data_IF_976658693339
#
_entry.id   IF_976658693339
#
_cell.length_a   1.000
_cell.length_b   1.000
_cell.length_c   1.000
_cell.angle_alpha   90.00
_cell.angle_beta   90.00
_cell.angle_gamma   90.00
#
_symmetry.space_group_name_H-M   'P 1'
#
loop_
_entity.id
_entity.type
_entity.pdbx_description
1 polymer ?
#
# COMPACT_ATOMS: atom_id res chain seq x y z
N UNK A 1 8.07 41.64 -5.33
CA UNK A 1 8.61 43.08 -5.57
C UNK A 1 7.45 43.84 -5.64
N UNK A 2 7.68 45.26 -4.72
CA UNK A 2 6.92 46.21 -4.16
C UNK A 2 6.42 46.94 -5.47
N UNK A 3 5.65 47.31 -5.78
CA UNK A 3 4.69 47.63 -6.86
C UNK A 3 5.01 49.82 -6.83
N UNK A 4 6.33 50.32 -7.34
CA UNK A 4 6.35 51.48 -6.78
C UNK A 4 5.35 51.96 -8.16
N UNK A 5 4.06 52.58 -7.07
CA UNK A 5 3.31 53.29 -7.71
C UNK A 5 3.65 54.48 -7.43
N UNK A 6 4.15 55.56 -9.30
CA UNK A 6 4.61 56.37 -9.54
C UNK A 6 3.25 57.44 -9.77
N UNK A 7 3.21 58.59 -9.12
CA UNK A 7 1.51 59.28 -9.35
C UNK A 7 2.00 60.36 -10.76
N UNK A 8 0.41 60.47 -11.33
CA UNK A 8 0.50 60.95 -12.03
C UNK A 8 0.77 61.97 -12.28
N UNK A 9 0.57 62.86 -10.90
CA UNK A 9 1.26 64.35 -10.42
C UNK A 9 1.46 64.30 -9.05
N UNK A 10 2.53 65.03 -8.67
CA UNK A 10 3.27 65.13 -7.11
C UNK A 10 2.88 66.04 -6.32
N UNK A 11 2.35 66.14 -5.50
CA UNK A 11 1.97 67.26 -4.43
C UNK A 11 2.26 66.80 -3.27
N UNK A 12 3.10 68.22 -2.68
CA UNK A 12 4.06 68.41 -1.39
C UNK A 12 3.19 69.45 -0.33
N UNK A 13 2.81 68.85 0.75
CA UNK A 13 2.52 69.37 1.55
C UNK A 13 2.29 71.21 1.95
N UNK A 14 1.34 71.75 1.69
CA UNK A 14 1.72 73.34 1.75
C UNK A 14 1.38 73.50 -0.11
N UNK A 15 1.14 72.70 -1.09
CA UNK A 15 1.13 73.10 -2.12
C UNK A 15 -0.54 73.53 -2.43
N UNK A 16 -1.05 74.58 -3.61
CA UNK A 16 -2.53 75.05 -3.39
C UNK A 16 -2.82 73.82 -4.74
N UNK A 17 -3.67 73.25 -4.74
CA UNK A 17 -4.41 72.28 -5.51
C UNK A 17 -5.10 73.13 -6.63
N UNK A 18 -5.37 73.56 -7.61
CA UNK A 18 -5.51 74.09 -8.35
C UNK A 18 -6.71 73.23 -9.12
N UNK A 19 -7.91 73.97 -10.08
CA UNK A 19 -8.69 73.25 -10.54
C UNK A 19 -7.96 72.42 -11.80
N UNK A 20 -6.92 73.36 -12.42
CA UNK A 20 -6.45 73.26 -13.79
C UNK A 20 -5.21 71.86 -13.93
N UNK A 21 -4.61 71.89 -12.33
CA UNK A 21 -3.58 70.26 -12.35
C UNK A 21 -4.54 69.22 -11.98
N UNK A 22 -5.91 69.39 -11.42
CA UNK A 22 -6.85 68.35 -11.42
C UNK A 22 -7.23 67.80 -12.66
N UNK A 23 -7.74 68.77 -13.62
CA UNK A 23 -8.30 68.21 -14.58
C UNK A 23 -7.33 67.87 -15.79
N UNK A 24 -5.84 68.46 -15.77
CA UNK A 24 -4.74 68.09 -16.21
C UNK A 24 -4.56 66.10 -15.92
N UNK A 25 -4.81 66.26 -14.42
CA UNK A 25 -4.38 64.39 -14.18
C UNK A 25 -5.39 63.90 -14.42
N UNK A 26 -6.65 64.20 -14.49
CA UNK A 26 -7.63 63.22 -15.11
C UNK A 26 -7.48 62.88 -16.78
N UNK A 27 -7.32 64.32 -17.34
CA UNK A 27 -6.87 63.84 -18.53
C UNK A 27 -6.21 62.76 -19.10
N UNK A 28 -4.63 62.76 -18.06
CA UNK A 28 -3.66 61.67 -18.20
C UNK A 28 -4.65 60.06 -17.72
N UNK A 29 -4.97 60.19 -16.29
CA UNK A 29 -5.55 59.43 -15.75
C UNK A 29 -6.51 58.19 -17.17
N UNK A 30 -7.52 59.20 -17.82
CA UNK A 30 -8.30 59.06 -19.08
C UNK A 30 -7.72 58.22 -20.40
N UNK A 31 -6.08 58.77 -20.48
CA UNK A 31 -5.10 58.36 -21.65
C UNK A 31 -4.76 57.29 -20.94
N UNK A 32 -4.11 56.89 -20.20
CA UNK A 32 -3.81 55.56 -19.72
C UNK A 32 -4.73 54.67 -19.61
N UNK A 33 -5.89 54.89 -19.29
CA UNK A 33 -7.31 53.52 -19.13
C UNK A 33 -7.72 53.24 -20.63
N UNK A 34 -7.51 54.48 -21.40
CA UNK A 34 -7.70 53.95 -23.08
C UNK A 34 -6.79 53.02 -23.25
N UNK A 35 -5.72 53.49 -23.12
CA UNK A 35 -4.28 52.48 -23.27
C UNK A 35 -4.03 50.92 -23.36
N UNK A 36 -4.37 51.18 -21.88
CA UNK A 36 -4.88 49.97 -21.50
C UNK A 36 -6.11 48.70 -21.42
N UNK A 37 -7.00 49.80 -21.91
CA UNK A 37 -8.61 49.22 -22.95
C UNK A 37 -7.71 48.36 -24.35
N UNK A 38 -6.89 49.50 -24.74
CA UNK A 38 -6.33 48.86 -25.99
C UNK A 38 -5.19 48.14 -26.52
N UNK A 39 -4.36 47.96 -25.18
CA UNK A 39 -3.72 46.93 -25.00
C UNK A 39 -4.76 45.19 -24.63
N UNK A 40 -5.63 45.64 -24.10
CA UNK A 40 -6.38 44.49 -23.32
C UNK A 40 -7.40 43.68 -24.66
N UNK A 41 -7.56 44.62 -25.64
CA UNK A 41 -8.63 44.29 -26.72
C UNK A 41 -7.57 43.56 -27.21
N UNK A 42 -6.74 44.42 -28.09
CA UNK A 42 -5.22 43.54 -28.42
C UNK A 42 -4.79 42.03 -28.40
N UNK A 43 -4.40 42.18 -27.08
CA UNK A 43 -4.31 41.05 -26.40
C UNK A 43 -5.48 39.76 -26.45
N UNK A 44 -6.49 40.10 -26.57
CA UNK A 44 -8.21 39.26 -26.74
C UNK A 44 -8.27 39.10 -28.06
N UNK A 45 -7.93 40.10 -28.77
CA UNK A 45 -8.51 40.03 -30.23
C UNK A 45 -7.37 38.92 -30.99
N UNK A 46 -5.63 38.80 -30.17
CA UNK A 46 -4.65 37.19 -30.75
C UNK A 46 -5.23 36.13 -30.30
N UNK A 47 -5.81 36.47 -29.07
CA UNK A 47 -6.30 35.25 -27.93
C UNK A 47 -7.83 34.11 -29.17
N UNK A 48 -8.44 35.27 -29.58
CA UNK A 48 -9.66 34.80 -30.14
C UNK A 48 -9.33 34.73 -31.57
N UNK A 49 -8.81 35.11 -32.23
CA UNK A 49 -7.49 34.65 -33.60
C UNK A 49 -6.61 33.73 -34.02
N UNK A 50 -5.91 33.32 -32.72
CA UNK A 50 -5.63 32.15 -32.84
C UNK A 50 -6.02 30.75 -32.59
N UNK A 51 -6.16 30.02 -33.66
CA UNK A 51 -6.96 28.91 -33.92
C UNK A 51 -6.82 27.84 -32.89
N UNK A 52 -8.32 27.91 -32.69
CA UNK A 52 -8.77 26.88 -31.67
C UNK A 52 -8.76 25.23 -32.26
N UNK A 53 -7.88 24.78 -31.68
CA UNK A 53 -7.99 23.19 -32.51
C UNK A 53 -9.12 22.41 -32.27
N UNK A 54 -10.24 22.02 -32.62
CA UNK A 54 -10.94 21.62 -32.12
C UNK A 54 -11.00 20.32 -31.74
N UNK A 55 -9.97 19.58 -32.67
CA UNK A 55 -9.80 18.32 -32.64
C UNK A 55 -8.84 18.11 -31.48
N UNK A 56 -8.24 18.72 -31.06
CA UNK A 56 -7.16 18.41 -29.91
C UNK A 56 -7.28 19.55 -28.63
N UNK A 57 -7.30 18.03 -27.69
CA UNK A 57 -7.23 19.24 -25.95
C UNK A 57 -5.90 19.20 -25.34
N UNK A 58 -5.24 20.56 -25.14
CA UNK A 58 -4.19 20.88 -24.86
C UNK A 58 -3.31 19.52 -26.18
N UNK A 59 -3.15 19.83 -27.32
CA UNK A 59 -2.31 18.99 -28.02
C UNK A 59 -2.49 17.52 -28.15
N UNK A 60 -3.50 17.11 -27.46
CA UNK A 60 -3.60 15.80 -27.85
C UNK A 60 -5.33 15.27 -28.32
N UNK A 61 -5.45 14.54 -29.00
CA UNK A 61 -6.50 13.82 -29.54
C UNK A 61 -7.76 13.37 -28.28
N UNK A 62 -8.89 13.06 -28.43
CA UNK A 62 -9.71 12.23 -27.37
C UNK A 62 -8.93 10.97 -27.71
N UNK A 63 -8.79 10.40 -28.67
CA UNK A 63 -8.28 9.21 -28.77
C UNK A 63 -6.62 9.15 -27.86
N UNK A 64 -6.12 9.82 -28.37
CA UNK A 64 -4.70 9.83 -27.63
C UNK A 64 -4.84 9.99 -25.85
N UNK A 65 -5.75 10.97 -25.60
CA UNK A 65 -6.44 10.98 -24.05
C UNK A 65 -6.75 9.49 -23.98
N UNK A 66 -7.62 9.19 -24.44
CA UNK A 66 -7.85 7.97 -24.08
C UNK A 66 -7.00 6.63 -24.17
N UNK A 67 -5.99 6.22 -24.88
CA UNK A 67 -5.41 5.90 -24.95
C UNK A 67 -3.85 5.73 -23.57
N UNK A 68 -3.95 7.08 -23.47
CA UNK A 68 -3.20 7.56 -21.71
C UNK A 68 -4.43 7.62 -21.11
N UNK A 69 -5.17 7.31 -20.58
CA UNK A 69 -5.79 7.14 -19.48
C UNK A 69 -6.72 6.09 -19.36
N UNK A 70 -6.94 5.39 -20.54
CA UNK A 70 -7.17 3.73 -20.57
C UNK A 70 -5.91 2.68 -20.29
N UNK A 71 -4.53 3.30 -20.26
CA UNK A 71 -3.32 2.59 -20.04
C UNK A 71 -3.87 2.71 -18.40
N UNK A 72 -4.61 2.74 -17.56
CA UNK A 72 -4.33 3.40 -15.86
C UNK A 72 -5.96 2.00 -16.09
N UNK A 73 -6.68 1.65 -16.75
CA UNK A 73 -7.61 0.89 -17.09
C UNK A 73 -7.30 -0.66 -17.57
N UNK A 74 -6.18 -1.39 -16.91
CA UNK A 74 -5.45 -2.45 -17.39
C UNK A 74 -6.82 -3.55 -17.59
N UNK A 75 -7.06 -3.74 -18.95
CA UNK A 75 -8.42 -4.79 -18.87
C UNK A 75 -7.91 -5.99 -18.09
N UNK A 76 -9.10 -6.57 -17.74
CA UNK A 76 -8.66 -8.04 -17.30
C UNK A 76 -8.07 -8.98 -18.20
N UNK A 77 -8.37 -8.85 -19.29
CA UNK A 77 -7.52 -9.49 -20.02
C UNK A 77 -5.84 -9.93 -20.45
N UNK A 78 -5.51 -8.43 -19.90
CA UNK A 78 -4.18 -8.35 -20.29
C UNK A 78 -3.62 -8.69 -18.70
N UNK A 79 -3.88 -9.02 -17.84
CA UNK A 79 -3.44 -9.56 -16.38
C UNK A 79 -3.14 -10.89 -16.87
N UNK A 80 -1.58 -11.62 -16.88
CA UNK A 80 -1.34 -12.45 -17.47
C UNK A 80 -2.63 -13.68 -16.04
N UNK A 81 -3.29 -14.86 -16.59
CA UNK A 81 -4.00 -15.98 -16.45
C UNK A 81 -3.83 -16.51 -15.11
N UNK A 82 -3.06 -16.12 -14.81
CA UNK A 82 -2.10 -17.28 -13.38
C UNK A 82 -2.08 -16.00 -12.30
N UNK A 83 -2.42 -14.35 -12.42
CA UNK A 83 -2.44 -13.76 -11.22
C UNK A 83 -4.12 -13.38 -11.34
N UNK A 84 -4.76 -14.53 -11.10
CA UNK A 84 -6.20 -14.54 -10.32
C UNK A 84 -6.69 -14.33 -9.06
N UNK A 85 -6.32 -12.98 -8.55
CA UNK A 85 -7.20 -12.41 -7.22
C UNK A 85 -7.11 -12.03 -6.13
N UNK A 86 -5.78 -12.16 -5.48
CA UNK A 86 -5.54 -11.82 -4.19
C UNK A 86 -4.19 -11.89 -3.64
N UNK A 87 -3.53 -10.57 -3.87
CA UNK A 87 -2.49 -10.15 -3.08
C UNK A 87 -2.21 -10.22 -1.46
N UNK A 88 -1.81 -10.93 -0.93
CA UNK A 88 -1.79 -10.89 1.08
C UNK A 88 -0.58 -10.17 0.99
N UNK A 89 -0.39 -8.94 1.86
CA UNK A 89 0.11 -7.95 2.71
C UNK A 89 0.27 -8.44 4.18
N UNK A 90 0.87 -8.41 5.22
CA UNK A 90 1.26 -9.08 6.20
C UNK A 90 1.85 -7.65 7.16
N UNK A 91 1.01 -7.57 8.13
CA UNK A 91 1.14 -6.28 8.89
C UNK A 91 1.35 -6.26 10.60
N UNK A 92 2.22 -5.93 10.97
CA UNK A 92 1.92 -5.87 12.59
C UNK A 92 2.13 -4.40 13.36
N UNK A 93 0.85 -4.27 13.86
CA UNK A 93 -0.03 -3.17 14.20
C UNK A 93 0.36 -2.81 15.87
N UNK A 94 1.58 -2.41 16.21
CA UNK A 94 1.83 -3.17 17.51
C UNK A 94 2.55 -1.66 18.23
N UNK A 95 3.04 -0.45 17.23
CA UNK A 95 3.48 1.12 17.98
C UNK A 95 2.53 1.65 18.13
N UNK A 96 2.90 1.67 19.35
CA UNK A 96 1.76 3.44 19.91
C UNK A 96 2.44 4.76 19.76
N UNK A 97 2.09 4.96 18.72
CA UNK A 97 2.48 7.12 18.64
C UNK A 97 2.54 8.06 19.67
N UNK A 98 3.26 8.10 20.20
CA UNK A 98 3.28 9.65 21.31
C UNK A 98 2.35 9.94 22.27
N UNK A 99 1.89 8.17 22.60
CA UNK A 99 1.09 8.34 24.33
C UNK A 99 -0.60 8.64 23.83
N UNK A 100 -0.58 8.53 22.53
CA UNK A 100 -2.54 8.52 21.95
C UNK A 100 -2.61 6.93 21.97
N UNK A 101 -4.03 6.97 22.41
CA UNK A 101 -4.27 5.26 22.42
C UNK A 101 -3.89 4.75 21.21
N UNK A 102 -4.10 5.17 20.03
CA UNK A 102 -4.12 4.59 18.59
C UNK A 102 -2.55 4.07 17.98
N UNK A 103 -2.82 2.84 17.14
CA UNK A 103 -1.07 2.85 17.06
C UNK A 103 -1.06 3.56 15.73
N UNK A 104 0.36 3.13 15.32
CA UNK A 104 0.83 3.68 14.25
C UNK A 104 -0.02 3.39 12.81
N UNK A 105 -0.54 4.20 12.29
CA UNK A 105 -0.89 3.50 10.50
C UNK A 105 -0.14 2.55 9.89
N UNK A 106 -0.43 1.29 9.26
CA UNK A 106 0.42 0.52 8.09
C UNK A 106 -0.14 1.43 6.83
N UNK A 107 0.85 2.06 6.17
CA UNK A 107 0.93 1.68 4.54
C UNK A 107 1.11 0.44 3.84
N UNK A 108 -0.09 0.58 2.78
CA UNK A 108 0.28 -0.52 1.66
C UNK A 108 0.24 0.06 0.52
N UNK A 109 1.69 -0.14 -0.02
CA UNK A 109 1.72 0.42 -1.60
C UNK A 109 1.49 -0.69 -2.76
N UNK A 110 0.56 -0.51 -3.24
CA UNK A 110 0.32 -2.05 -3.95
C UNK A 110 0.05 -1.73 -5.14
N UNK A 111 0.00 -0.61 -6.41
CA UNK A 111 0.28 -0.27 -7.50
C UNK A 111 -0.10 -1.16 -8.09
N UNK A 112 -1.45 -0.80 -8.13
CA UNK A 112 -2.67 -1.81 -9.08
C UNK A 112 -3.26 -0.29 -9.49
N UNK A 113 -3.30 0.45 -9.45
CA UNK A 113 -3.87 1.82 -10.70
C UNK A 113 -5.29 1.82 -10.48
N UNK A 114 -5.90 0.94 -9.30
CA UNK A 114 -6.98 1.27 -8.65
C UNK A 114 -7.45 0.74 -7.30
N UNK A 115 -8.33 1.49 -6.88
CA UNK A 115 -8.98 1.40 -5.41
C UNK A 115 -9.65 -0.16 -5.55
N UNK A 116 -8.66 -1.52 -4.83
CA UNK A 116 -9.08 -2.74 -4.66
C UNK A 116 -9.67 -3.11 -3.70
N UNK A 117 -10.39 -4.29 -3.75
CA UNK A 117 -11.55 -4.88 -3.01
C UNK A 117 -10.80 -5.32 -1.94
N UNK A 118 -10.74 -4.79 -0.30
CA UNK A 118 -9.94 -5.18 0.61
C UNK A 118 -10.68 -5.98 1.60
N UNK A 119 -10.10 -7.51 2.10
CA UNK A 119 -10.41 -8.14 3.05
C UNK A 119 -9.70 -8.24 4.18
N UNK A 120 -9.86 -8.04 5.62
CA UNK A 120 -8.92 -7.52 6.84
C UNK A 120 -8.43 -9.32 7.34
N UNK A 121 -7.85 -9.79 7.69
CA UNK A 121 -7.83 -11.17 8.85
C UNK A 121 -6.46 -10.55 9.50
N UNK A 122 -7.54 -10.64 11.38
CA UNK A 122 -6.46 -11.38 12.46
C UNK A 122 -6.19 -12.34 12.11
N UNK A 123 -4.72 -12.39 12.36
CA UNK A 123 -3.71 -13.63 12.83
C UNK A 123 -3.52 -14.05 13.75
N UNK A 124 -4.23 -15.21 14.23
CA UNK A 124 -4.78 -16.12 15.39
C UNK A 124 -3.26 -16.68 15.85
N UNK A 125 -2.81 -17.09 16.78
CA UNK A 125 -2.03 -18.50 17.33
C UNK A 125 -2.45 -19.80 16.71
N UNK A 126 -1.40 -20.31 16.19
CA UNK A 126 -1.01 -21.46 15.72
C UNK A 126 -1.18 -22.41 16.62
N UNK A 127 -2.36 -23.20 17.18
CA UNK A 127 -2.29 -23.96 18.18
C UNK A 127 -1.25 -25.91 18.18
N UNK A 128 -0.33 -25.63 18.01
CA UNK A 128 0.59 -26.42 17.35
C UNK A 128 1.69 -27.24 18.61
N UNK A 129 0.79 -27.80 19.53
CA UNK A 129 1.38 -28.38 20.88
C UNK A 129 2.90 -28.72 21.21
N UNK A 130 3.78 -27.95 20.69
CA UNK A 130 5.24 -28.57 21.04
C UNK A 130 5.45 -27.27 22.34
N UNK A 131 6.09 -27.11 23.18
CA UNK A 131 6.25 -26.45 24.08
C UNK A 131 7.12 -25.16 23.71
N UNK A 132 8.05 -25.46 22.63
CA UNK A 132 8.92 -24.50 21.99
C UNK A 132 7.49 -23.21 20.73
N UNK A 133 6.45 -23.88 20.82
CA UNK A 133 5.89 -22.86 19.75
C UNK A 133 4.72 -22.14 20.44
N UNK A 134 4.62 -22.15 21.64
CA UNK A 134 3.13 -20.92 21.96
C UNK A 134 3.05 -19.80 21.48
N UNK A 135 2.12 -19.93 20.97
CA UNK A 135 1.64 -18.24 20.92
C UNK A 135 2.40 -17.88 19.21
N UNK A 136 3.03 -18.50 18.97
CA UNK A 136 3.32 -18.75 16.79
C UNK A 136 2.19 -18.29 15.94
N UNK A 137 2.44 -17.76 15.23
CA UNK A 137 1.43 -17.22 13.97
C UNK A 137 1.49 -17.84 12.77
N UNK A 138 3.07 -17.77 12.47
CA UNK A 138 3.50 -18.03 10.95
C UNK A 138 4.24 -19.68 11.80
N UNK A 139 4.03 -20.65 11.54
CA UNK A 139 4.80 -22.42 11.28
C UNK A 139 4.92 -22.44 9.98
N UNK A 140 6.25 -23.10 9.76
CA UNK A 140 6.85 -23.15 8.78
C UNK A 140 7.22 -24.86 9.44
N UNK A 141 6.71 -26.37 8.65
CA UNK A 141 6.55 -27.11 8.75
C UNK A 141 6.84 -28.10 7.70
N UNK A 142 7.11 -29.46 7.60
CA UNK A 142 7.08 -30.75 6.47
C UNK A 142 5.39 -31.36 6.67
N UNK A 143 5.13 -31.26 5.66
CA UNK A 143 4.09 -32.42 5.25
C UNK A 143 4.23 -33.59 4.98
N UNK A 144 5.10 -34.13 4.86
CA UNK A 144 5.62 -35.39 5.25
C UNK A 144 5.04 -36.23 6.01
N UNK A 145 4.91 -37.62 6.23
CA UNK A 145 4.15 -38.63 7.47
C UNK A 145 5.85 -38.44 8.76
N UNK A 146 6.60 -37.63 8.74
CA UNK A 146 7.35 -37.83 9.81
C UNK A 146 7.65 -36.12 10.93
N UNK A 147 6.73 -35.57 10.14
CA UNK A 147 6.55 -34.22 11.29
C UNK A 147 5.25 -34.39 12.10
N UNK A 148 5.84 -34.26 13.36
CA UNK A 148 4.24 -34.39 14.27
C UNK A 148 3.13 -33.19 14.17
N UNK A 149 3.42 -31.80 13.27
CA UNK A 149 3.04 -30.72 13.10
C UNK A 149 2.04 -30.90 12.22
N UNK A 150 2.70 -31.53 11.18
CA UNK A 150 1.61 -32.28 9.83
C UNK A 150 0.71 -32.85 10.15
N UNK A 151 0.46 -33.89 11.23
CA UNK A 151 -0.81 -34.83 11.49
C UNK A 151 -1.44 -33.91 12.60
N UNK A 152 -1.57 -32.86 12.57
CA UNK A 152 -2.09 -31.76 13.43
C UNK A 152 -3.09 -30.67 12.64
N UNK A 153 -2.12 -30.13 11.23
CA UNK A 153 -2.63 -29.41 10.20
C UNK A 153 -2.59 -30.10 9.09
N UNK A 154 -3.63 -31.05 9.48
CA UNK A 154 -4.32 -32.13 8.21
C UNK A 154 -5.10 -32.25 8.25
N UNK A 155 -6.03 -32.31 7.32
CA UNK A 155 -7.37 -32.35 7.05
C UNK A 155 -7.72 -33.72 7.23
N UNK A 156 -8.60 -34.45 7.92
CA UNK A 156 -9.08 -35.76 8.25
C UNK A 156 -10.20 -36.34 6.80
N UNK A 157 -9.84 -35.77 5.57
CA UNK A 157 -11.08 -35.72 4.46
C UNK A 157 -9.77 -37.02 3.79
N UNK A 158 -10.25 -37.62 3.16
CA UNK A 158 -9.91 -39.02 1.43
C UNK A 158 -8.66 -37.98 1.16
N UNK A 159 -9.34 -36.91 0.62
CA UNK A 159 -7.59 -36.43 0.13
C UNK A 159 -7.35 -35.35 1.02
N UNK A 160 -5.77 -36.29 1.75
CA UNK A 160 -5.26 -35.59 2.73
C UNK A 160 -4.86 -34.07 2.86
N UNK A 161 -5.19 -33.11 2.41
CA UNK A 161 -5.12 -31.82 2.20
C UNK A 161 -4.46 -30.86 3.43
N UNK A 162 -3.19 -30.98 3.18
CA UNK A 162 -2.28 -30.41 4.48
C UNK A 162 -2.55 -28.44 4.67
N UNK A 163 -2.72 -27.94 5.51
CA UNK A 163 -3.18 -26.73 6.12
C UNK A 163 -2.32 -25.94 5.85
N UNK A 164 -1.92 -24.83 4.72
CA UNK A 164 -1.12 -23.27 4.65
C UNK A 164 -0.66 -23.83 3.58
N UNK A 165 -0.08 -22.87 3.04
CA UNK A 165 0.57 -22.67 1.83
C UNK A 165 1.83 -23.40 1.22
N UNK A 166 2.09 -24.28 0.31
CA UNK A 166 3.80 -24.36 -0.07
C UNK A 166 4.86 -23.41 -0.06
N UNK A 167 6.06 -23.74 0.43
CA UNK A 167 6.86 -21.99 0.64
C UNK A 167 6.92 -21.92 -1.07
N UNK A 168 6.72 -22.85 -1.56
CA UNK A 168 7.29 -22.39 -3.14
C UNK A 168 6.33 -21.38 -3.68
N UNK A 169 5.02 -21.56 -3.25
CA UNK A 169 4.07 -20.74 -3.56
C UNK A 169 3.92 -18.95 -2.73
N UNK A 170 4.37 -18.93 -1.66
CA UNK A 170 4.94 -17.88 -0.66
C UNK A 170 6.01 -17.42 -1.51
N UNK A 171 7.03 -17.70 -1.66
CA UNK A 171 8.50 -17.39 -2.27
C UNK A 171 8.03 -17.05 -3.50
N UNK A 172 7.57 -17.22 -4.77
CA UNK A 172 7.12 -16.96 -5.63
C UNK A 172 6.06 -15.57 -5.48
N UNK A 173 5.07 -15.57 -4.54
CA UNK A 173 4.70 -14.39 -4.69
C UNK A 173 5.31 -13.09 -4.01
N UNK A 174 6.10 -13.44 -3.54
CA UNK A 174 7.04 -12.41 -2.80
C UNK A 174 7.58 -11.77 -3.84
N UNK A 175 8.23 -12.54 -5.00
CA UNK A 175 9.19 -12.24 -5.64
C UNK A 175 10.57 -12.94 -5.68
N UNK A 176 10.99 -13.80 -4.27
CA UNK A 176 12.04 -14.15 -4.22
C UNK A 176 12.26 -15.46 -5.23
N UNK A 177 13.71 -15.02 -5.43
CA UNK A 177 14.44 -16.14 -6.55
C UNK A 177 15.41 -16.96 -5.34
N UNK A 178 15.15 -18.26 -5.41
CA UNK A 178 16.12 -19.30 -4.45
C UNK A 178 17.03 -19.87 -5.08
N UNK A 179 18.72 -19.72 -4.87
CA UNK A 179 19.87 -20.50 -5.14
C UNK A 179 19.84 -21.63 -4.84
N UNK A 180 20.29 -22.32 -5.69
CA UNK A 180 20.36 -23.92 -4.96
C UNK A 180 21.31 -24.00 -3.95
N UNK A 181 22.32 -22.93 -3.78
CA UNK A 181 23.28 -23.12 -2.60
C UNK A 181 23.38 -21.98 -1.39
N UNK A 182 22.33 -21.58 -1.40
CA UNK A 182 21.21 -20.80 -0.54
C UNK A 182 21.04 -21.98 0.67
N UNK A 183 21.33 -21.42 1.99
CA UNK A 183 21.13 -22.06 3.29
C UNK A 183 19.36 -21.99 3.67
N UNK A 184 18.70 -23.02 3.72
CA UNK A 184 17.51 -22.97 4.23
C UNK A 184 17.22 -21.78 5.19
N UNK A 185 17.64 -21.69 6.09
CA UNK A 185 18.08 -20.51 7.35
C UNK A 185 17.84 -18.89 6.34
N UNK A 186 18.50 -18.87 4.95
CA UNK A 186 18.43 -17.61 4.66
C UNK A 186 17.77 -17.09 3.79
N UNK A 187 16.96 -18.64 2.89
CA UNK A 187 15.31 -18.27 2.45
C UNK A 187 14.46 -17.95 3.51
N UNK A 188 14.57 -18.47 4.62
CA UNK A 188 12.97 -17.77 5.63
C UNK A 188 13.47 -16.25 5.69
N UNK A 189 14.79 -15.98 5.92
CA UNK A 189 15.20 -14.86 6.50
C UNK A 189 14.74 -13.86 5.33
N UNK A 190 15.19 -14.31 3.91
CA UNK A 190 14.64 -13.45 3.06
C UNK A 190 13.05 -13.28 2.61
N UNK A 191 12.71 -14.03 2.95
CA UNK A 191 10.87 -14.56 2.99
C UNK A 191 10.58 -13.48 4.10
N UNK A 192 10.94 -13.47 5.19
CA UNK A 192 10.53 -12.41 6.16
C UNK A 192 10.49 -10.91 5.78
N UNK A 193 11.56 -10.70 5.50
CA UNK A 193 12.14 -9.60 4.82
C UNK A 193 11.56 -8.94 3.87
N UNK A 194 10.94 -9.82 3.03
CA UNK A 194 10.00 -9.17 2.07
C UNK A 194 8.30 -9.00 2.55
N UNK A 195 8.00 -10.02 3.21
CA UNK A 195 7.06 -10.13 3.87
C UNK A 195 6.86 -9.32 5.19
N UNK A 196 7.68 -8.32 6.06
CA UNK A 196 7.39 -7.70 6.55
C UNK A 196 8.26 -6.84 6.41
N UNK A 197 8.28 -5.84 5.37
CA UNK A 197 9.14 -4.23 4.39
C UNK A 197 10.24 -4.26 6.01
N UNK A 198 11.33 -3.90 6.04
CA UNK A 198 11.52 -3.41 7.60
C UNK A 198 12.08 -1.70 6.83
N UNK A 199 12.40 -1.76 5.97
CA UNK A 199 12.37 -0.48 5.04
C UNK A 199 10.69 0.87 5.50
N UNK A 200 10.23 0.32 5.82
CA UNK A 200 8.87 0.99 5.96
C UNK A 200 8.69 0.83 7.63
N UNK A 201 8.90 2.16 8.59
CA UNK A 201 9.00 2.69 10.35
C UNK A 201 7.87 2.15 11.13
N UNK A 202 6.88 1.32 10.37
CA UNK A 202 5.18 0.37 10.57
C UNK A 202 5.37 -0.94 10.54
N UNK A 203 6.32 -1.92 10.19
CA UNK A 203 6.74 -3.08 10.69
C UNK A 203 7.71 -3.33 11.38
N UNK A 204 7.29 -3.86 12.64
CA UNK A 204 8.44 -4.32 13.96
C UNK A 204 8.46 -5.78 13.22
N UNK A 205 9.67 -6.27 12.96
CA UNK A 205 9.51 -7.93 12.81
C UNK A 205 9.70 -8.23 14.06
N UNK A 206 8.65 -8.76 14.59
CA UNK A 206 8.29 -9.54 15.58
C UNK A 206 8.69 -11.11 15.61
N UNK A 207 9.98 -11.42 15.88
CA UNK A 207 10.39 -12.77 15.79
C UNK A 207 9.73 -14.36 15.99
N UNK A 208 9.62 -13.74 17.66
CA UNK A 208 8.34 -14.76 18.44
C UNK A 208 7.23 -15.32 18.13
N UNK A 209 6.54 -14.57 16.66
CA UNK A 209 5.18 -14.75 15.76
C UNK A 209 5.67 -16.00 14.86
N UNK A 210 7.15 -16.09 14.86
CA UNK A 210 7.12 -17.14 13.59
C UNK A 210 7.60 -18.66 14.55
N UNK A 211 7.63 -19.54 13.86
CA UNK A 211 8.53 -20.93 14.40
C UNK A 211 8.09 -21.58 13.04
N UNK A 212 8.85 -23.15 13.89
CA UNK A 212 9.08 -24.00 12.96
C UNK A 212 8.85 -25.31 13.55
N UNK A 213 8.77 -26.82 12.93
CA UNK A 213 8.49 -27.49 13.55
C UNK A 213 9.56 -28.43 14.17
N UNK A 214 9.98 -29.47 14.87
CA UNK A 214 10.21 -29.85 15.87
C UNK A 214 11.25 -30.76 14.40
N UNK A 215 10.39 -30.98 13.25
CA UNK A 215 11.93 -32.07 12.04
C UNK A 215 12.18 -30.59 11.47
N UNK A 216 11.58 -29.95 10.91
CA UNK A 216 12.13 -28.43 10.37
C UNK A 216 13.60 -28.14 11.23
N UNK A 217 13.35 -27.84 12.50
CA UNK A 217 14.23 -27.67 13.52
C UNK A 217 15.35 -28.64 13.45
N UNK A 218 15.07 -29.86 13.82
CA UNK A 218 16.56 -30.59 13.90
C UNK A 218 16.76 -31.20 12.30
N UNK A 219 16.17 -31.70 11.35
CA UNK A 219 15.97 -32.06 10.36
C UNK A 219 17.02 -31.11 9.38
N UNK A 220 16.71 -29.97 8.82
CA UNK A 220 16.50 -28.84 8.29
C UNK A 220 17.93 -27.89 8.91
N UNK A 221 17.61 -27.08 9.88
CA UNK A 221 17.77 -26.01 10.27
C UNK A 221 19.35 -26.18 10.93
N UNK A 222 19.04 -27.20 12.26
CA UNK A 222 20.55 -27.53 12.44
C UNK A 222 21.66 -28.22 12.08
N UNK A 223 21.20 -28.74 10.89
CA UNK A 223 21.84 -29.67 9.78
C UNK A 223 22.34 -28.30 8.22
N UNK A 224 22.21 -27.17 8.51
CA UNK A 224 22.71 -26.42 7.62
C UNK A 224 22.54 -26.64 6.31
N UNK A 225 21.09 -27.20 6.03
CA UNK A 225 21.08 -27.69 4.41
C UNK A 225 20.73 -26.66 3.48
N UNK A 226 21.30 -27.10 2.21
CA UNK A 226 21.19 -26.30 0.97
C UNK A 226 19.68 -26.29 0.53
N UNK A 227 19.51 -25.77 -0.51
CA UNK A 227 17.99 -25.95 -1.27
C UNK A 227 18.09 -27.09 -1.90
N UNK A 228 19.22 -27.03 -3.06
CA UNK A 228 19.49 -28.57 -3.81
C UNK A 228 19.78 -29.31 -2.53
N UNK A 229 19.66 -29.78 -1.65
CA UNK A 229 20.25 -31.17 -0.95
C UNK A 229 18.30 -31.41 -0.43
N UNK A 230 17.68 -30.09 -0.14
CA UNK A 230 16.06 -30.30 0.37
C UNK A 230 15.72 -30.98 -0.94
N UNK A 231 16.05 -30.73 -1.82
CA UNK A 231 15.29 -30.98 -3.43
C UNK A 231 15.47 -32.33 -3.90
N UNK A 232 16.93 -32.46 -3.59
CA UNK A 232 17.53 -34.17 -3.99
C UNK A 232 16.75 -34.78 -2.89
N UNK A 233 16.82 -34.76 -1.83
CA UNK A 233 15.54 -35.45 -0.70
C UNK A 233 14.34 -35.11 -0.63
N UNK A 234 13.45 -34.35 -1.68
CA UNK A 234 12.19 -34.50 -2.17
C UNK A 234 11.12 -33.59 -1.03
N UNK A 235 12.46 -33.15 -0.25
CA UNK A 235 11.75 -32.64 1.04
C UNK A 235 11.20 -31.24 0.92
N UNK A 236 12.01 -30.31 -0.15
CA UNK A 236 11.70 -28.88 -0.39
C UNK A 236 10.10 -28.94 -1.00
N UNK A 237 9.54 -30.03 -1.61
CA UNK A 237 8.28 -29.82 -2.54
C UNK A 237 7.30 -29.97 -1.29
N UNK A 238 7.06 -30.08 -0.08
CA UNK A 238 6.58 -30.80 0.70
C UNK A 238 7.07 -29.81 2.08
N UNK A 239 7.58 -28.39 2.05
CA UNK A 239 7.34 -27.59 3.18
C UNK A 239 6.44 -26.71 2.73
N UNK A 240 6.09 -26.26 3.40
CA UNK A 240 4.49 -25.65 3.99
C UNK A 240 4.53 -24.36 5.21
N UNK A 241 4.01 -23.43 4.86
CA UNK A 241 3.74 -22.47 6.19
C UNK A 241 2.32 -22.36 6.20
N UNK A 242 1.71 -22.52 7.76
CA UNK A 242 0.52 -22.61 8.21
C UNK A 242 0.43 -21.10 8.90
N UNK A 243 -0.84 -20.79 8.34
CA UNK A 243 -1.88 -19.57 8.96
C UNK A 243 -3.15 -19.82 9.63
N UNK A 244 -3.25 -18.65 10.49
CA UNK A 244 -4.71 -18.88 10.67
C UNK A 244 -5.29 -17.81 10.45
N UNK A 245 -5.95 -17.26 9.95
CA UNK A 245 -6.90 -16.11 9.56
C UNK A 245 -7.78 -15.83 10.01
N UNK A 246 -8.63 -15.35 11.01
CA UNK A 246 -9.93 -14.55 11.35
C UNK A 246 -10.27 -13.72 10.66
N UNK A 247 -11.41 -13.48 9.67
CA UNK A 247 -12.18 -12.31 9.56
C UNK A 247 -12.33 -11.06 10.02
N UNK A 248 -11.72 -10.51 10.19
CA UNK A 248 -12.42 -8.95 10.96
C UNK A 248 -13.24 -8.12 9.89
N UNK A 249 -14.61 -7.81 10.07
CA UNK A 249 -15.50 -7.20 9.27
C UNK A 249 -15.24 -5.52 9.00
N UNK A 250 -14.69 -5.44 7.91
CA UNK A 250 -14.84 -4.23 7.76
C UNK A 250 -16.19 -2.81 7.86
N UNK A 251 -16.47 -2.06 8.89
CA UNK A 251 -17.59 -1.14 9.56
C UNK A 251 -17.66 -0.35 10.40
N UNK A 252 -18.43 0.73 10.08
CA UNK A 252 -18.61 1.78 11.16
C UNK A 252 -19.71 0.38 11.92
N UNK A 253 -19.18 0.00 13.87
CA UNK A 253 -20.20 -0.37 14.38
C UNK A 253 -21.14 -0.10 14.77
N UNK A 254 -22.00 -0.16 13.66
CA UNK A 254 -23.85 0.39 14.24
C UNK A 254 -24.77 -0.44 15.15
N UNK A 255 -23.98 -0.11 16.18
CA UNK A 255 -24.28 -0.85 17.69
C UNK A 255 -23.48 -0.52 19.12
N UNK A 256 -24.05 -0.28 20.70
CA UNK A 256 -23.33 0.16 21.71
C UNK A 256 -21.84 -1.04 21.31
N UNK A 257 -21.58 -0.09 22.33
CA UNK A 257 -19.40 -0.01 22.21
C UNK A 257 -19.12 -1.74 23.42
N UNK A 258 -20.30 -2.00 24.12
CA UNK A 258 -19.83 -2.60 25.52
C UNK A 258 -20.61 -4.23 25.23
N UNK A 259 -21.25 -4.55 23.94
CA UNK A 259 -21.34 -6.10 23.30
C UNK A 259 -20.20 -6.85 23.81
N UNK A 260 -20.03 -8.15 24.91
CA UNK A 260 -19.37 -8.69 25.51
C UNK A 260 -18.43 -9.91 24.13
N UNK A 261 -17.04 -9.60 23.59
CA UNK A 261 -16.48 -10.15 22.40
C UNK A 261 -15.74 -9.49 21.55
N UNK A 262 -14.66 -9.10 22.64
CA UNK A 262 -13.92 -7.51 21.67
C UNK A 262 -13.51 -8.09 20.15
N UNK A 263 -14.10 -7.98 19.11
CA UNK A 263 -13.97 -7.68 18.12
C UNK A 263 -13.06 -6.73 17.90
N UNK A 264 -11.71 -6.44 17.20
CA UNK A 264 -10.62 -5.67 17.26
C UNK A 264 -11.38 -4.97 15.72
N UNK A 265 -11.32 -3.46 16.06
CA UNK A 265 -11.95 -2.76 14.93
C UNK A 265 -10.73 -2.37 14.03
N UNK A 266 -10.54 -2.91 12.92
CA UNK A 266 -9.87 -1.97 11.99
C UNK A 266 -10.34 -1.42 10.99
N UNK A 267 -9.70 0.03 11.14
CA UNK A 267 -10.59 1.03 9.87
C UNK A 267 -9.23 1.33 8.59
N UNK A 268 -9.84 1.29 7.71
CA UNK A 268 -9.29 1.21 6.38
C UNK A 268 -9.56 2.33 5.30
N UNK A 269 -8.31 3.39 5.14
CA UNK A 269 -8.66 4.51 4.35
C UNK A 269 -7.81 4.51 2.56
N UNK A 270 -8.36 4.69 1.74
CA UNK A 270 -7.51 4.91 0.69
C UNK A 270 -6.96 6.33 0.66
N UNK A 271 -5.63 6.08 0.60
CA UNK A 271 -4.88 7.45 0.13
C UNK A 271 -4.77 7.67 -1.13
N UNK A 272 -4.83 6.67 -2.12
CA UNK A 272 -4.35 7.22 -3.50
C UNK A 272 -4.77 5.91 -4.41
N UNK A 273 -4.83 5.77 -5.39
CA UNK A 273 -5.37 4.39 -6.84
C UNK A 273 -4.20 3.42 -6.26
N UNK A 274 -2.93 3.63 -5.61
CA UNK A 274 -1.90 2.53 -5.10
C UNK A 274 -1.49 2.46 -3.77
N UNK A 275 -1.99 3.18 -2.95
CA UNK A 275 -2.12 3.32 -1.17
C UNK A 275 -2.77 3.22 -0.86
N UNK A 276 -2.77 2.53 0.20
CA UNK A 276 -3.83 2.29 1.27
C UNK A 276 -3.17 2.20 3.00
N UNK A 277 -4.28 2.88 3.50
CA UNK A 277 -4.15 3.37 5.03
C UNK A 277 -4.46 2.01 5.91
N UNK A 278 -3.96 1.63 7.19
CA UNK A 278 -4.76 0.66 7.64
C UNK A 278 -4.49 0.91 9.33
N UNK A 279 -5.36 1.28 10.10
CA UNK A 279 -5.30 1.88 11.36
C UNK A 279 -6.06 1.25 12.43
N UNK A 280 -5.84 0.42 13.47
CA UNK A 280 -6.20 -0.44 14.68
C UNK A 280 -6.51 0.57 15.79
N UNK A 281 -7.57 0.26 16.84
CA UNK A 281 -7.34 0.85 18.02
C UNK A 281 -6.70 0.00 19.02
N UNK A 282 -6.01 -1.36 18.50
CA UNK A 282 -5.43 -1.86 19.39
C UNK A 282 -4.53 -3.07 18.83
N UNK A 283 -3.31 -3.58 19.35
CA UNK A 283 -2.40 -4.10 18.94
C UNK A 283 -2.66 -5.38 17.96
N UNK A 284 -2.29 -5.95 17.09
CA UNK A 284 -2.99 -6.63 15.79
C UNK A 284 -1.99 -7.27 14.77
N UNK A 285 -1.96 -8.29 14.69
CA UNK A 285 -1.20 -8.99 13.72
C UNK A 285 -1.98 -9.17 12.62
N UNK A 286 -1.99 -8.61 11.18
CA UNK A 286 -3.08 -8.94 10.04
C UNK A 286 -2.44 -9.20 8.97
N UNK A 287 -3.30 -9.82 8.29
CA UNK A 287 -3.34 -10.51 6.56
C UNK A 287 -4.44 -9.57 6.12
N UNK A 288 -3.64 -8.89 4.92
CA UNK A 288 -4.58 -8.14 3.85
C UNK A 288 -4.47 -8.67 3.22
N UNK A 289 -5.65 -8.82 2.50
CA UNK A 289 -6.38 -9.63 0.99
C UNK A 289 -6.69 -8.66 0.42
N UNK A 290 -5.64 -8.22 -0.41
CA UNK A 290 -6.58 -6.98 -2.01
C UNK A 290 -6.70 -8.26 -3.23
N UNK A 291 -7.93 -7.07 -3.98
CA UNK A 291 -8.48 -7.96 -4.70
C UNK A 291 -8.30 -7.02 -6.22
N UNK A 292 -8.16 -7.43 -7.39
CA UNK A 292 -8.00 -6.15 -8.41
C UNK A 292 -9.39 -6.91 -9.42
#
# INVERSE_FOLDING_TARGET
MTTTITPYEEFHAGDLIEAERMNTMQVKIKQDIAGQVGQVNDALNEHMEAPVDADTFGGKTPDEWKGDLDQRYVMRSEIPSNWGEYRRYFKQLDRQLGGAPTFGPAIIEHELDRYPVITVFELLPLDVSDEANTGVKFLVYYAGHRDNAASRLSTRGLDTVHWGDSLDLLLNQFGLQVTPKQLFDDVLNDLWGRMFDPGLDQDHFRREAYGHSDYVQQQILDKDRTVEELKQMGIWEDLHMALRPRMIPLGIPYGDRNQDGATKQVDVFYLSQDALEIQATQQVDLMVLLRT
#
